data_IF_701659836068
#
_entry.id   IF_701659836068
#
_cell.length_a   1.000
_cell.length_b   1.000
_cell.length_c   1.000
_cell.angle_alpha   90.00
_cell.angle_beta   90.00
_cell.angle_gamma   90.00
#
_symmetry.space_group_name_H-M   'P 1'
#
loop_
_entity.id
_entity.type
_entity.pdbx_description
1 polymer ?
#
# COMPACT_ATOMS: atom_id res chain seq x y z
N UNK A 1 17.24 -24.55 -9.20
CA UNK A 1 16.39 -24.17 -8.39
C UNK A 1 15.22 -23.07 -9.23
N UNK A 2 13.90 -22.71 -8.57
CA UNK A 2 12.83 -21.97 -9.91
C UNK A 2 13.46 -21.02 -10.68
N UNK A 3 13.34 -21.50 -11.76
CA UNK A 3 14.01 -20.38 -12.68
C UNK A 3 12.75 -19.18 -12.71
N UNK A 4 11.71 -19.08 -12.18
CA UNK A 4 11.53 -18.00 -11.86
C UNK A 4 11.97 -16.56 -10.97
N UNK A 5 12.61 -17.13 -10.42
CA UNK A 5 13.38 -15.92 -9.42
C UNK A 5 14.70 -15.49 -10.28
N UNK A 6 15.08 -15.58 -11.61
CA UNK A 6 15.89 -15.19 -12.32
C UNK A 6 15.30 -13.55 -13.00
N UNK A 7 13.86 -13.98 -12.78
CA UNK A 7 13.14 -12.70 -13.78
C UNK A 7 13.19 -11.25 -12.51
N UNK A 8 13.41 -12.28 -11.15
CA UNK A 8 13.04 -10.78 -10.12
C UNK A 8 14.00 -9.86 -10.52
N UNK A 9 13.58 -8.54 -10.07
CA UNK A 9 14.28 -7.40 -10.52
C UNK A 9 14.98 -7.25 -8.80
N UNK A 10 16.12 -6.38 -8.93
CA UNK A 10 16.49 -5.93 -8.09
C UNK A 10 15.58 -4.61 -7.44
N UNK A 11 15.56 -4.92 -5.76
CA UNK A 11 14.65 -4.16 -5.03
C UNK A 11 14.91 -2.83 -5.54
N UNK A 12 13.91 -1.63 -5.45
CA UNK A 12 13.81 -0.19 -5.33
C UNK A 12 14.97 0.36 -4.26
N UNK A 13 15.28 -0.34 -3.13
CA UNK A 13 16.22 0.04 -2.08
C UNK A 13 17.37 -0.23 -2.47
N UNK A 14 17.36 -1.47 -2.79
CA UNK A 14 18.86 -2.18 -3.74
C UNK A 14 19.23 -1.43 -4.64
N UNK A 15 18.88 -0.59 -5.61
CA UNK A 15 18.86 0.16 -6.50
C UNK A 15 19.51 1.54 -5.91
N UNK A 16 18.62 1.84 -5.03
CA UNK A 16 18.86 3.27 -4.60
C UNK A 16 20.25 3.03 -3.76
N UNK A 17 20.86 2.07 -3.05
CA UNK A 17 21.95 1.79 -2.44
C UNK A 17 23.21 1.83 -3.23
N UNK A 18 23.01 0.97 -4.34
CA UNK A 18 23.91 1.07 -5.42
C UNK A 18 24.27 2.30 -6.19
N UNK A 19 23.29 3.33 -6.52
CA UNK A 19 22.71 4.94 -6.97
C UNK A 19 24.44 5.76 -6.08
N UNK A 20 23.61 5.60 -4.52
CA UNK A 20 24.40 5.93 -3.67
C UNK A 20 25.62 5.66 -2.99
N UNK A 21 25.72 4.53 -3.04
CA UNK A 21 27.08 3.90 -2.69
C UNK A 21 28.19 4.33 -2.67
N UNK A 22 28.90 5.17 -3.73
CA UNK A 22 29.81 5.50 -4.30
C UNK A 22 29.93 7.20 -3.47
N UNK A 23 29.09 7.82 -3.33
CA UNK A 23 29.17 9.09 -2.94
C UNK A 23 28.71 9.15 -1.35
N UNK A 24 29.94 10.29 -1.37
CA UNK A 24 30.50 11.03 0.50
C UNK A 24 29.52 12.15 0.41
N UNK A 25 28.73 12.08 1.41
CA UNK A 25 27.89 13.10 1.85
C UNK A 25 28.13 14.35 2.52
N UNK A 26 28.23 15.80 2.80
CA UNK A 26 28.67 16.29 4.24
C UNK A 26 28.56 16.08 5.50
N UNK A 27 29.90 15.86 5.67
CA UNK A 27 30.28 15.86 7.33
C UNK A 27 29.53 16.55 7.94
N UNK A 28 29.13 17.58 8.03
CA UNK A 28 28.34 18.55 9.22
C UNK A 28 27.12 18.71 8.54
N UNK A 29 26.80 17.72 7.63
CA UNK A 29 25.05 17.50 7.79
C UNK A 29 24.63 16.28 8.09
N UNK A 30 23.27 16.43 9.30
CA UNK A 30 23.17 14.64 9.44
C UNK A 30 22.15 14.19 8.58
N UNK A 31 22.08 13.15 8.54
CA UNK A 31 21.21 11.92 7.55
C UNK A 31 19.48 12.20 7.15
N UNK A 32 18.99 12.49 6.84
CA UNK A 32 17.79 12.57 6.62
C UNK A 32 17.07 11.59 5.23
N UNK A 33 16.22 10.73 6.14
CA UNK A 33 15.91 9.93 4.66
C UNK A 33 14.17 10.01 4.66
N UNK A 34 14.07 10.32 3.64
CA UNK A 34 12.44 10.38 3.23
C UNK A 34 11.97 9.44 1.93
N UNK A 35 13.27 8.51 2.18
CA UNK A 35 12.93 7.59 1.46
C UNK A 35 11.91 5.99 1.86
N UNK A 36 11.72 5.36 2.62
CA UNK A 36 11.19 4.42 3.63
C UNK A 36 10.28 5.18 3.70
N UNK A 37 8.83 4.02 3.61
CA UNK A 37 7.92 4.22 4.33
C UNK A 37 7.60 3.83 5.50
N UNK A 38 8.14 4.07 6.61
CA UNK A 38 8.17 3.56 7.52
C UNK A 38 7.56 4.24 8.21
N UNK A 39 6.47 4.43 8.89
CA UNK A 39 5.60 4.62 10.13
C UNK A 39 6.73 5.27 11.01
N UNK A 40 6.97 6.70 11.77
CA UNK A 40 8.12 7.02 12.40
C UNK A 40 7.32 7.64 14.28
N UNK A 41 5.86 7.67 13.57
CA UNK A 41 4.83 8.48 14.69
C UNK A 41 4.84 7.29 16.39
N UNK A 42 4.72 7.44 17.53
CA UNK A 42 5.18 6.93 17.87
C UNK A 42 3.57 6.12 18.22
N UNK A 43 3.71 4.61 18.45
CA UNK A 43 2.53 3.40 18.51
C UNK A 43 1.78 3.70 20.29
N UNK A 44 0.66 3.98 19.57
CA UNK A 44 -0.43 3.79 21.04
C UNK A 44 0.11 2.64 22.02
N UNK A 45 0.38 3.49 23.27
CA UNK A 45 0.71 2.56 24.29
C UNK A 45 -0.39 1.71 25.00
N UNK A 46 -2.03 1.69 24.36
CA UNK A 46 -2.98 1.03 25.17
C UNK A 46 -2.79 -0.63 23.87
N UNK A 47 -2.19 -0.79 22.95
CA UNK A 47 -1.73 -1.59 21.98
C UNK A 47 -0.50 -1.99 22.79
N UNK A 48 0.36 -1.66 23.19
CA UNK A 48 1.83 -2.47 24.09
C UNK A 48 0.95 -2.90 24.83
N UNK A 49 0.44 -2.19 25.86
CA UNK A 49 -0.06 -3.17 27.48
C UNK A 49 -1.28 -3.97 27.09
N UNK A 50 -2.19 -3.99 25.96
CA UNK A 50 -2.57 -5.31 25.47
C UNK A 50 -1.99 -6.64 25.02
N UNK A 51 -0.76 -5.98 24.05
CA UNK A 51 0.39 -7.43 23.75
C UNK A 51 0.89 -7.61 25.26
N UNK A 52 1.22 -7.09 26.48
CA UNK A 52 2.24 -7.24 27.12
C UNK A 52 1.92 -8.26 28.26
N UNK A 53 0.35 -7.84 28.37
CA UNK A 53 -1.37 -8.68 29.38
C UNK A 53 -1.43 -9.83 28.94
N UNK A 54 -1.27 -10.27 27.84
CA UNK A 54 -1.17 -11.56 26.61
C UNK A 54 -0.19 -12.42 26.35
N UNK A 55 1.11 -11.46 27.07
CA UNK A 55 2.50 -12.75 26.99
C UNK A 55 2.22 -14.36 27.02
N UNK A 56 1.36 -14.57 28.14
CA UNK A 56 1.00 -16.46 28.94
C UNK A 56 0.73 -16.89 27.37
N UNK A 57 -0.06 -16.45 26.06
CA UNK A 57 -0.17 -16.89 25.04
C UNK A 57 0.48 -17.28 23.94
N UNK A 58 2.09 -16.93 24.27
CA UNK A 58 3.57 -17.99 23.81
C UNK A 58 3.41 -19.34 23.92
N UNK A 59 2.34 -19.90 24.80
CA UNK A 59 2.90 -21.10 25.25
C UNK A 59 1.46 -22.05 24.42
N UNK A 60 0.88 -21.12 23.01
CA UNK A 60 -0.43 -21.83 22.24
C UNK A 60 -0.11 -21.60 21.05
N UNK A 61 0.21 -22.49 19.97
CA UNK A 61 -0.06 -22.48 18.67
C UNK A 61 -1.71 -21.44 18.26
N UNK A 62 -1.11 -20.28 17.59
CA UNK A 62 -2.43 -19.74 16.71
C UNK A 62 -3.14 -21.06 15.72
N UNK A 63 -4.59 -20.59 15.85
CA UNK A 63 -4.64 -20.98 14.44
C UNK A 63 -4.67 -20.33 12.87
N UNK A 64 -4.59 -20.49 12.05
CA UNK A 64 -4.67 -19.39 10.61
C UNK A 64 -5.64 -18.95 10.56
N UNK A 65 -6.72 -19.58 10.62
CA UNK A 65 -8.15 -19.09 11.03
C UNK A 65 -8.12 -17.50 11.36
N UNK A 66 -7.18 -17.19 12.98
CA UNK A 66 -7.28 -16.02 13.44
C UNK A 66 -8.67 -16.42 15.01
N UNK A 67 -8.44 -15.30 15.47
CA UNK A 67 -9.29 -15.28 16.69
C UNK A 67 -10.94 -15.01 16.23
N UNK A 68 -11.73 -15.50 16.65
CA UNK A 68 -13.51 -14.92 16.34
C UNK A 68 -13.49 -13.27 16.57
N UNK A 69 -13.18 -12.63 17.98
CA UNK A 69 -13.13 -11.50 18.32
C UNK A 69 -12.26 -10.49 17.66
N UNK A 70 -10.68 -10.71 16.82
CA UNK A 70 -9.97 -10.18 15.87
C UNK A 70 -11.06 -10.25 14.71
N UNK A 71 -12.08 -11.00 14.16
CA UNK A 71 -12.54 -11.31 12.98
C UNK A 71 -13.94 -10.38 13.01
N UNK A 72 -14.03 -10.19 14.10
CA UNK A 72 -15.59 -9.81 14.42
C UNK A 72 -15.08 -8.15 14.57
N UNK A 73 -14.22 -7.71 15.01
CA UNK A 73 -13.45 -6.55 15.00
C UNK A 73 -13.25 -6.13 14.02
N UNK A 74 -12.69 -7.11 12.95
CA UNK A 74 -12.40 -6.09 11.77
C UNK A 74 -13.59 -6.23 10.82
N UNK A 75 -14.56 -7.30 10.69
CA UNK A 75 -15.97 -6.82 9.68
C UNK A 75 -16.84 -5.91 10.64
N UNK A 76 -16.64 -5.11 11.72
CA UNK A 76 -17.39 -4.08 12.41
C UNK A 76 -16.66 -2.90 12.24
N UNK A 77 -15.38 -3.20 12.17
CA UNK A 77 -14.68 -1.42 11.36
C UNK A 77 -14.66 -1.28 9.81
N UNK A 78 -14.91 -2.36 9.32
CA UNK A 78 -15.26 -2.77 7.64
C UNK A 78 -16.44 -1.89 7.49
N UNK A 79 -17.72 -2.41 8.18
CA UNK A 79 -19.32 -2.29 7.92
C UNK A 79 -19.26 -0.44 8.30
N UNK A 80 -18.58 -0.06 9.08
CA UNK A 80 -18.69 1.46 9.64
C UNK A 80 -18.08 2.11 8.65
N UNK A 81 -16.78 1.67 8.22
CA UNK A 81 -15.77 2.59 7.69
C UNK A 81 -15.98 2.71 5.65
N UNK A 82 -16.46 1.84 5.65
CA UNK A 82 -16.94 1.65 4.02
C UNK A 82 -18.46 1.61 3.59
N UNK A 83 -19.54 1.57 5.00
CA UNK A 83 -20.68 1.94 4.63
C UNK A 83 -21.31 0.59 4.20
N UNK A 84 -20.77 -0.52 4.34
CA UNK A 84 -21.05 -2.22 4.29
C UNK A 84 -22.45 -1.66 5.19
N UNK A 85 -23.25 -2.65 4.85
CA UNK A 85 -24.69 -2.61 5.49
C UNK A 85 -24.56 -3.95 6.57
N UNK A 86 -24.99 -3.68 7.96
CA UNK A 86 -24.44 -4.28 9.03
C UNK A 86 -24.83 -5.52 8.91
N UNK A 87 -24.11 -6.61 9.05
CA UNK A 87 -24.36 -8.13 8.85
C UNK A 87 -24.32 -8.59 7.44
N UNK A 88 -23.53 -7.47 6.20
CA UNK A 88 -22.99 -8.32 5.00
C UNK A 88 -21.89 -9.22 5.24
N UNK A 89 -20.85 -8.79 6.23
CA UNK A 89 -19.75 -9.43 6.57
C UNK A 89 -19.88 -10.26 7.85
N UNK A 90 -19.74 -11.09 7.14
CA UNK A 90 -20.21 -12.63 8.52
C UNK A 90 -18.26 -12.70 8.33
N UNK A 91 -18.00 -12.58 9.68
CA UNK A 91 -16.61 -12.41 10.52
C UNK A 91 -16.05 -13.78 10.30
N UNK A 92 -16.92 -14.89 10.07
CA UNK A 92 -16.65 -16.39 10.20
C UNK A 92 -16.20 -16.62 8.48
N UNK A 93 -16.23 -15.96 7.34
CA UNK A 93 -16.54 -15.96 6.24
C UNK A 93 -15.94 -15.16 5.09
N UNK A 94 -16.02 -14.33 5.82
CA UNK A 94 -15.42 -13.01 4.81
C UNK A 94 -14.20 -12.24 5.36
N UNK A 95 -13.83 -12.56 6.61
CA UNK A 95 -12.61 -11.85 6.78
C UNK A 95 -11.70 -12.91 7.66
N UNK A 96 -10.39 -12.56 6.42
CA UNK A 96 -9.20 -13.52 7.68
C UNK A 96 -8.07 -12.45 8.21
N UNK A 97 -7.92 -12.93 9.19
CA UNK A 97 -6.49 -12.53 9.80
C UNK A 97 -5.01 -12.24 9.04
N UNK A 98 -3.88 -11.66 8.74
CA UNK A 98 -2.66 -12.24 8.25
C UNK A 98 -1.45 -11.07 8.93
N UNK A 99 -0.29 -11.99 8.64
CA UNK A 99 0.98 -11.51 9.44
C UNK A 99 1.49 -9.90 8.75
N UNK A 100 0.38 -9.10 8.29
CA UNK A 100 0.47 -8.07 7.09
C UNK A 100 0.51 -8.42 6.52
N UNK A 101 0.31 -7.15 5.32
CA UNK A 101 -0.25 -7.13 3.86
C UNK A 101 0.99 -7.75 3.01
N UNK A 102 1.90 -7.62 3.21
CA UNK A 102 3.21 -7.88 2.09
C UNK A 102 3.50 -9.44 2.02
N UNK A 103 3.06 -9.82 2.80
CA UNK A 103 3.22 -11.56 2.95
C UNK A 103 1.61 -11.61 2.44
N UNK A 104 0.49 -11.67 2.72
CA UNK A 104 -0.71 -11.78 2.28
C UNK A 104 -0.66 -11.65 0.98
N UNK A 105 -0.36 -10.38 0.29
CA UNK A 105 -0.80 -10.17 -1.33
C UNK A 105 -0.17 -11.07 -2.21
N UNK A 106 1.50 -11.56 -1.63
CA UNK A 106 1.95 -12.45 -2.37
C UNK A 106 1.33 -13.80 -2.15
N UNK A 107 1.12 -14.33 -1.45
CA UNK A 107 0.44 -15.84 -0.61
C UNK A 107 -1.14 -15.63 -1.46
N UNK A 108 -1.50 -14.30 -1.86
CA UNK A 108 -3.16 -14.81 -2.22
C UNK A 108 -2.65 -14.66 -3.12
N UNK A 109 -1.05 -14.11 -4.56
CA UNK A 109 -1.26 -14.44 -6.21
C UNK A 109 -1.11 -15.78 -6.17
N UNK A 110 0.03 -16.78 -5.48
CA UNK A 110 -0.03 -17.91 -5.54
C UNK A 110 -1.48 -18.82 -5.29
N UNK A 111 -2.18 -18.17 -4.32
CA UNK A 111 -3.59 -18.63 -4.32
C UNK A 111 -4.34 -19.11 -5.26
N UNK A 112 -4.21 -17.98 -6.19
CA UNK A 112 -5.90 -17.69 -6.80
C UNK A 112 -4.84 -17.57 -8.26
N UNK A 113 -3.55 -17.70 -8.64
CA UNK A 113 -3.19 -18.02 -9.81
C UNK A 113 -3.23 -19.36 -10.86
N UNK A 114 -3.92 -19.49 -11.70
CA UNK A 114 -4.07 -21.07 -12.40
C UNK A 114 -2.65 -20.24 -13.09
N UNK A 115 -1.51 -21.45 -12.68
CA UNK A 115 -0.61 -21.41 -13.53
C UNK A 115 -0.19 -21.95 -14.85
N UNK A 116 -1.25 -22.74 -15.15
CA UNK A 116 -1.37 -23.55 -16.02
C UNK A 116 -2.08 -22.76 -17.40
N UNK A 117 -3.41 -21.48 -16.91
CA UNK A 117 -3.63 -20.82 -18.13
C UNK A 117 -3.12 -19.51 -18.92
N UNK A 118 -1.23 -19.52 -18.45
CA UNK A 118 -0.54 -18.45 -18.85
C UNK A 118 -1.39 -17.06 -18.83
N UNK A 119 -2.16 -16.42 -17.34
CA UNK A 119 -2.74 -15.37 -17.42
C UNK A 119 -1.74 -14.36 -17.34
N UNK A 120 -2.80 -13.24 -17.09
CA UNK A 120 -2.08 -12.07 -16.61
C UNK A 120 -2.62 -11.38 -15.28
N UNK A 121 -1.41 -10.95 -14.42
CA UNK A 121 -2.03 -10.45 -13.28
C UNK A 121 -1.73 -8.90 -13.76
N UNK A 122 -2.54 -8.22 -13.63
CA UNK A 122 -2.84 -6.62 -14.10
C UNK A 122 -2.26 -5.37 -12.77
N UNK A 123 -1.64 -4.76 -12.87
CA UNK A 123 -1.66 -3.11 -11.42
C UNK A 123 -0.95 -2.50 -11.98
N UNK A 124 -1.49 -1.18 -11.50
CA UNK A 124 -0.76 0.16 -11.51
C UNK A 124 0.79 0.11 -11.99
N UNK A 125 1.04 1.32 -12.71
CA UNK A 125 2.37 1.33 -12.27
C UNK A 125 2.87 3.12 -12.35
N UNK A 126 3.26 3.45 -11.54
CA UNK A 126 3.75 2.81 -10.58
C UNK A 126 3.43 2.06 -9.51
N UNK A 127 3.74 0.87 -9.01
CA UNK A 127 3.64 0.32 -8.46
C UNK A 127 4.26 -0.54 -6.69
N UNK A 128 3.55 -1.59 -6.25
CA UNK A 128 4.52 -2.26 -4.92
C UNK A 128 4.79 -3.36 -5.40
N UNK A 129 6.41 -3.41 -5.47
CA UNK A 129 7.09 -4.79 -6.10
C UNK A 129 6.39 -6.19 -5.53
N UNK A 130 5.79 -6.06 -4.62
CA UNK A 130 5.44 -7.14 -4.52
C UNK A 130 4.10 -8.15 -5.21
N UNK A 131 3.68 -7.23 -6.19
CA UNK A 131 2.25 -7.48 -7.36
C UNK A 131 3.15 -8.23 -8.36
N UNK A 132 4.55 -7.56 -9.02
CA UNK A 132 5.69 -8.32 -10.05
C UNK A 132 5.85 -9.69 -9.19
N UNK A 133 6.85 -9.48 -7.93
CA UNK A 133 7.64 -10.53 -7.68
C UNK A 133 6.36 -11.95 -7.86
N UNK A 134 5.35 -11.52 -6.95
CA UNK A 134 4.33 -12.43 -6.76
C UNK A 134 3.83 -13.53 -7.99
N UNK A 135 3.39 -12.21 -9.16
CA UNK A 135 3.17 -12.76 -10.44
C UNK A 135 4.30 -14.08 -10.87
N UNK A 136 5.27 -13.17 -11.24
CA UNK A 136 6.30 -14.14 -11.56
C UNK A 136 6.81 -15.99 -10.88
N UNK A 137 6.43 -15.63 -9.66
CA UNK A 137 6.31 -16.42 -8.84
C UNK A 137 5.49 -17.77 -8.72
N UNK A 138 3.51 -17.11 -8.97
CA UNK A 138 2.79 -17.92 -9.47
C UNK A 138 3.05 -17.91 -10.99
N UNK A 139 3.96 -17.80 -11.87
CA UNK A 139 3.82 -18.57 -13.14
C UNK A 139 3.09 -17.29 -14.04
N UNK A 140 2.36 -15.93 -13.93
CA UNK A 140 1.41 -15.64 -14.46
C UNK A 140 2.37 -14.14 -15.01
N UNK A 141 1.89 -13.40 -15.87
CA UNK A 141 2.65 -12.25 -16.66
C UNK A 141 2.06 -11.15 -16.23
N UNK A 142 2.98 -10.44 -15.41
CA UNK A 142 2.93 -9.09 -15.06
C UNK A 142 2.65 -8.12 -16.44
N UNK A 143 1.32 -7.52 -15.94
CA UNK A 143 0.91 -6.44 -17.08
C UNK A 143 0.54 -4.87 -16.52
N UNK A 144 1.17 -4.01 -16.48
CA UNK A 144 1.00 -2.67 -15.77
C UNK A 144 0.47 -1.81 -16.89
N UNK A 145 -0.16 -1.06 -15.89
CA UNK A 145 -1.05 0.01 -16.27
C UNK A 145 -0.58 1.40 -16.02
N UNK A 146 0.04 2.30 -16.85
CA UNK A 146 0.28 3.44 -16.82
C UNK A 146 0.01 4.11 -16.11
N UNK A 147 -0.07 5.11 -14.67
CA UNK A 147 -0.70 6.25 -13.77
C UNK A 147 0.21 7.46 -14.27
N UNK A 148 -0.58 7.87 -15.38
CA UNK A 148 -0.42 9.21 -15.56
C UNK A 148 -0.58 10.51 -14.79
N UNK A 149 0.16 11.04 -15.00
CA UNK A 149 -0.52 12.51 -14.91
C UNK A 149 -2.08 13.16 -15.20
N UNK A 150 -1.75 13.08 -16.78
CA UNK A 150 -3.21 13.11 -16.73
C UNK A 150 -4.55 12.51 -17.16
N UNK A 151 -4.33 11.50 -16.41
CA UNK A 151 -5.47 10.91 -15.36
C UNK A 151 -5.16 10.41 -14.07
N UNK A 152 -4.83 11.86 -13.46
CA UNK A 152 -4.68 12.28 -12.11
C UNK A 152 -3.72 10.91 -11.04
N UNK A 153 -2.94 10.28 -11.98
CA UNK A 153 -2.01 9.42 -11.40
C UNK A 153 -2.94 7.91 -11.51
N UNK A 154 -3.93 8.15 -11.95
CA UNK A 154 -4.80 6.80 -12.02
C UNK A 154 -4.29 5.61 -13.83
N UNK A 155 -4.79 4.11 -13.43
CA UNK A 155 -4.75 4.10 -14.59
C UNK A 155 -6.24 4.73 -15.32
N UNK A 156 -5.96 4.58 -17.06
CA UNK A 156 -6.89 4.78 -17.79
C UNK A 156 -7.77 3.79 -18.21
N UNK A 157 -8.46 2.61 -16.90
CA UNK A 157 -9.20 1.69 -17.31
C UNK A 157 -9.81 1.27 -18.26
N UNK A 158 -10.53 2.81 -18.99
CA UNK A 158 -11.56 2.66 -20.38
C UNK A 158 -10.58 2.50 -21.53
N UNK A 159 -9.03 2.47 -21.19
CA UNK A 159 -8.09 2.24 -22.40
C UNK A 159 -7.92 0.88 -23.00
N UNK A 160 -8.11 0.23 -21.29
CA UNK A 160 -7.40 -1.57 -21.30
C UNK A 160 -7.99 -2.08 -22.64
N UNK A 161 -6.86 -2.68 -23.80
CA UNK A 161 -7.75 -3.97 -24.61
C UNK A 161 -8.27 -4.91 -24.04
N UNK A 162 -9.54 -5.36 -24.59
CA UNK A 162 -10.26 -6.13 -23.93
C UNK A 162 -9.47 -7.49 -24.12
N UNK A 163 -8.68 -7.72 -24.45
CA UNK A 163 -8.34 -8.95 -24.58
C UNK A 163 -7.31 -8.99 -23.46
N UNK A 164 -6.27 -8.20 -22.83
CA UNK A 164 -5.65 -7.94 -21.53
C UNK A 164 -6.81 -8.35 -20.20
N UNK A 165 -7.92 -7.74 -20.81
CA UNK A 165 -9.71 -8.28 -18.95
C UNK A 165 -9.33 -9.80 -19.59
N UNK A 166 -9.77 -10.90 -20.60
CA UNK A 166 -9.54 -11.48 -21.34
C UNK A 166 -8.76 -13.02 -20.67
N UNK A 167 -7.52 -12.30 -20.40
CA UNK A 167 -5.96 -12.92 -19.64
C UNK A 167 -6.15 -12.64 -18.65
N UNK A 168 -6.67 -11.47 -17.72
CA UNK A 168 -6.56 -11.05 -16.33
C UNK A 168 -7.12 -11.98 -15.55
N UNK A 169 -6.44 -12.90 -14.41
CA UNK A 169 -6.52 -13.20 -13.38
C UNK A 169 -6.67 -12.44 -12.19
N UNK A 170 -6.25 -11.56 -12.21
CA UNK A 170 -5.94 -10.98 -10.73
C UNK A 170 -6.07 -9.05 -11.03
N UNK A 171 -6.74 -8.13 -10.81
CA UNK A 171 -6.30 -6.77 -11.06
C UNK A 171 -5.82 -6.13 -9.72
N UNK A 172 -4.65 -6.14 -9.54
CA UNK A 172 -4.28 -5.27 -7.97
C UNK A 172 -4.87 -4.09 -8.45
N UNK A 173 -5.15 -3.19 -7.55
CA UNK A 173 -5.61 -1.44 -7.31
C UNK A 173 -4.81 -1.59 -6.09
N UNK A 174 -4.09 0.23 -5.77
CA UNK A 174 -3.83 0.27 -4.50
C UNK A 174 -4.41 2.12 -4.52
N UNK A 175 -5.45 2.12 -3.52
CA UNK A 175 -5.99 3.63 -3.23
C UNK A 175 -6.00 3.56 -1.92
N UNK A 176 -5.49 4.57 -1.33
CA UNK A 176 -4.57 5.84 -1.52
C UNK A 176 -3.48 5.18 -2.77
N UNK A 177 -2.83 5.37 -3.58
CA UNK A 177 -1.75 5.02 -4.47
C UNK A 177 -0.62 5.11 -3.40
N UNK A 178 0.38 3.82 -3.50
CA UNK A 178 1.66 3.67 -3.53
C UNK A 178 2.90 3.91 -4.86
N UNK A 179 3.55 5.44 -5.60
CA UNK A 179 3.98 6.35 -4.61
C UNK A 179 2.89 7.80 -4.40
N UNK A 180 1.60 7.61 -5.42
CA UNK A 180 1.18 8.67 -6.19
C UNK A 180 0.26 9.14 -4.95
N UNK A 181 -0.65 8.81 -3.94
CA UNK A 181 -1.50 9.28 -3.34
C UNK A 181 -3.17 9.06 -3.59
N UNK A 182 -3.09 8.84 -5.16
CA UNK A 182 -4.00 9.11 -6.24
C UNK A 182 -5.07 8.13 -5.31
N UNK A 183 -6.36 8.67 -5.61
CA UNK A 183 -7.53 8.10 -4.98
C UNK A 183 -8.48 7.03 -6.18
N UNK A 184 -8.80 6.35 -6.40
CA UNK A 184 -9.82 5.79 -7.29
C UNK A 184 -10.96 6.15 -6.73
N UNK A 185 -11.93 6.87 -7.72
CA UNK A 185 -13.21 7.09 -7.53
C UNK A 185 -13.88 5.64 -7.26
N UNK A 186 -15.09 5.75 -6.48
CA UNK A 186 -15.72 4.61 -6.01
C UNK A 186 -16.76 4.00 -7.83
N UNK A 187 -17.18 5.39 -8.22
CA UNK A 187 -17.83 4.74 -9.82
C UNK A 187 -16.80 4.26 -10.66
N UNK A 188 -15.33 4.42 -10.62
CA UNK A 188 -14.34 3.45 -10.97
C UNK A 188 -14.45 2.45 -10.73
N UNK A 189 -14.54 2.40 -9.46
CA UNK A 189 -14.39 0.90 -8.82
C UNK A 189 -15.71 -0.28 -8.73
N UNK A 190 -16.71 0.92 -9.25
CA UNK A 190 -17.86 0.02 -9.32
C UNK A 190 -17.96 -0.50 -10.52
N UNK A 191 -17.68 0.24 -11.63
CA UNK A 191 -17.28 -0.02 -13.27
C UNK A 191 -15.93 -1.53 -13.00
N UNK A 192 -14.99 -1.51 -12.35
CA UNK A 192 -13.92 -2.52 -12.53
C UNK A 192 -14.65 -3.73 -11.70
N UNK A 193 -15.50 -3.53 -10.72
CA UNK A 193 -16.49 -4.88 -10.46
C UNK A 193 -17.31 -5.64 -11.47
N UNK A 194 -18.15 -5.05 -12.48
CA UNK A 194 -18.56 -5.28 -13.31
C UNK A 194 -17.92 -5.99 -14.44
N UNK A 195 -16.63 -5.08 -14.48
CA UNK A 195 -15.36 -5.63 -16.02
C UNK A 195 -15.35 -7.33 -14.95
N UNK A 196 -14.93 -7.29 -14.11
CA UNK A 196 -14.38 -8.51 -13.01
C UNK A 196 -15.46 -9.36 -13.56
N UNK A 197 -16.87 -9.01 -13.39
CA UNK A 197 -17.80 -9.80 -13.54
C UNK A 197 -17.94 -10.54 -15.07
N UNK A 198 -17.64 -9.64 -15.95
CA UNK A 198 -17.58 -10.49 -17.17
C UNK A 198 -16.17 -11.03 -18.05
N UNK A 199 -15.21 -10.72 -17.06
CA UNK A 199 -14.41 -11.40 -17.64
C UNK A 199 -13.49 -12.46 -16.57
N UNK A 200 -14.36 -12.87 -16.07
CA UNK A 200 -13.80 -13.62 -14.34
C UNK A 200 -12.32 -13.40 -13.93
N UNK A 201 -12.20 -11.88 -13.32
CA UNK A 201 -10.94 -11.96 -12.86
C UNK A 201 -11.13 -11.46 -10.98
N UNK A 202 -10.32 -11.75 -10.13
CA UNK A 202 -10.51 -11.21 -8.96
C UNK A 202 -9.76 -9.84 -9.17
N UNK A 203 -10.34 -8.72 -8.15
CA UNK A 203 -9.94 -7.79 -7.93
C UNK A 203 -9.51 -7.77 -6.64
N UNK A 204 -8.08 -7.36 -5.90
CA UNK A 204 -7.13 -7.66 -5.06
C UNK A 204 -7.07 -5.86 -5.06
N UNK A 205 -7.99 -5.32 -3.69
CA UNK A 205 -7.06 -3.70 -3.06
C UNK A 205 -6.67 -3.40 -2.29
N UNK A 206 -5.37 -3.14 -2.49
CA UNK A 206 -4.53 -2.63 -1.21
C UNK A 206 -4.80 -1.67 -1.16
N UNK A 207 -5.65 -1.58 0.13
CA UNK A 207 -6.27 -0.35 0.72
C UNK A 207 -5.00 -0.32 1.92
N UNK A 208 -3.82 -0.23 2.46
CA UNK A 208 -3.13 0.35 3.57
C UNK A 208 -3.07 1.34 3.88
N UNK A 209 -3.30 2.37 3.24
CA UNK A 209 -3.43 4.04 3.31
C UNK A 209 -4.44 4.35 3.13
N UNK A 210 -5.50 3.83 3.38
CA UNK A 210 -6.82 4.07 3.57
C UNK A 210 -7.55 5.23 4.69
N UNK A 211 -6.88 4.97 5.87
CA UNK A 211 -7.16 5.76 7.19
C UNK A 211 -5.97 6.82 6.95
N UNK A 212 -5.38 7.36 5.99
CA UNK A 212 -3.91 8.29 5.86
C UNK A 212 -4.89 9.43 4.80
N UNK A 213 -5.74 10.31 5.22
CA UNK A 213 -6.22 11.27 4.31
C UNK A 213 -6.62 12.55 5.27
N UNK A 214 -7.11 13.78 4.29
CA UNK A 214 -6.75 14.85 4.80
C UNK A 214 -8.16 15.75 5.80
N UNK A 215 -9.65 14.82 4.94
CA UNK A 215 -10.49 15.49 5.26
C UNK A 215 -11.60 14.64 5.77
N UNK A 216 -11.96 14.67 7.08
CA UNK A 216 -12.54 14.17 8.14
C UNK A 216 -13.62 13.44 7.67
N UNK A 217 -14.67 14.81 6.36
CA UNK A 217 -16.10 14.08 5.98
C UNK A 217 -16.07 13.90 5.00
N UNK A 218 -14.63 13.86 4.38
CA UNK A 218 -15.06 13.01 3.14
C UNK A 218 -13.43 11.76 3.06
N UNK A 219 -13.66 10.75 3.56
CA UNK A 219 -13.21 9.55 3.87
C UNK A 219 -12.82 8.82 2.18
N UNK A 220 -11.80 8.30 2.18
CA UNK A 220 -11.56 7.69 0.86
C UNK A 220 -12.12 6.77 0.67
N UNK A 221 -12.91 6.18 -0.69
CA UNK A 221 -14.25 4.98 -0.86
C UNK A 221 -13.25 3.95 -0.71
N UNK A 222 -13.35 2.55 -0.92
CA UNK A 222 -13.00 1.63 -0.77
C UNK A 222 -14.10 0.76 -1.49
N UNK A 223 -13.20 -0.40 -1.83
CA UNK A 223 -13.67 -1.59 -3.16
C UNK A 223 -15.26 -1.78 -2.31
N UNK A 224 -15.06 -2.07 -0.83
CA UNK A 224 -16.28 -2.29 0.30
C UNK A 224 -17.05 -1.62 -0.19
N UNK A 225 -17.04 -0.23 0.00
CA UNK A 225 -18.42 0.68 -0.57
C UNK A 225 -18.51 0.51 -2.28
N UNK A 226 -18.02 0.23 -2.79
CA UNK A 226 -18.40 0.27 -3.92
C UNK A 226 -19.31 -1.21 -4.15
N UNK A 227 -19.34 -2.30 -4.00
CA UNK A 227 -19.80 -3.37 -3.34
C UNK A 227 -21.33 -3.23 -2.63
N UNK A 228 -20.88 -1.95 -1.74
CA UNK A 228 -22.32 -2.14 -0.31
C UNK A 228 -23.70 -1.03 -1.97
N UNK A 229 -22.62 -0.14 -2.79
CA UNK A 229 -23.53 0.60 -3.70
C UNK A 229 -23.87 -0.33 -4.41
N UNK A 230 -23.92 -1.19 -5.14
CA UNK A 230 -24.19 -2.33 -6.21
C UNK A 230 -25.31 -2.98 -5.30
N UNK A 231 -25.05 -3.09 -4.12
CA UNK A 231 -26.24 -3.74 -3.16
C UNK A 231 -25.31 -5.67 -3.57
N UNK A 232 -24.29 -5.60 -3.69
CA UNK A 232 -23.73 -6.99 -3.37
C UNK A 232 -23.04 -7.57 -2.72
N UNK A 233 -23.81 -7.84 -1.36
CA UNK A 233 -23.33 -8.68 -0.46
C UNK A 233 -22.96 -9.77 -0.15
N UNK A 234 -22.55 -10.26 -1.33
CA UNK A 234 -21.66 -11.74 -1.70
C UNK A 234 -20.06 -11.06 -1.88
N UNK A 235 -19.78 -10.02 -2.29
CA UNK A 235 -18.75 -9.67 -2.78
C UNK A 235 -17.68 -10.29 -2.90
N UNK A 236 -18.17 -10.80 -4.38
CA UNK A 236 -18.14 -12.09 -5.21
C UNK A 236 -16.68 -11.38 -6.14
N UNK A 237 -15.79 -11.92 -6.14
CA UNK A 237 -14.35 -11.15 -6.70
C UNK A 237 -13.74 -10.00 -6.02
N UNK A 238 -14.23 -9.72 -5.46
CA UNK A 238 -13.68 -8.54 -4.87
C UNK A 238 -13.26 -8.68 -3.20
N UNK A 239 -11.69 -8.27 -3.09
CA UNK A 239 -11.20 -8.43 -1.74
C UNK A 239 -10.33 -7.20 -1.76
N UNK A 240 -10.29 -6.81 -0.37
CA UNK A 240 -9.48 -5.87 0.35
C UNK A 240 -8.50 -6.16 1.17
N UNK A 241 -7.15 -5.42 1.36
CA UNK A 241 -6.10 -5.67 1.59
C UNK A 241 -5.92 -4.33 3.02
N UNK A 242 -5.77 -4.58 4.33
CA UNK A 242 -5.91 -3.71 5.53
C UNK A 242 -4.55 -3.90 6.12
N UNK A 243 -4.15 -3.33 6.78
CA UNK A 243 -3.01 -3.43 7.53
C UNK A 243 -2.87 -2.19 8.77
N UNK A 244 -2.72 -2.58 10.39
CA UNK A 244 -2.48 -1.55 11.04
C UNK A 244 -0.91 -0.92 11.12
N UNK A 245 -0.16 -1.00 10.10
CA UNK A 245 0.77 -0.92 9.80
C UNK A 245 1.34 0.79 9.79
N UNK A 246 0.48 1.15 8.72
CA UNK A 246 0.34 2.39 8.33
C UNK A 246 -1.23 3.56 9.14
N UNK A 247 -2.04 2.56 9.35
CA UNK A 247 -3.79 3.08 10.09
C UNK A 247 -3.13 3.34 11.42
N UNK A 248 -2.31 2.48 12.29
CA UNK A 248 -1.95 2.73 13.97
C UNK A 248 -0.30 3.11 14.06
N UNK A 249 0.37 3.31 12.82
CA UNK A 249 2.19 3.16 12.98
C UNK A 249 2.47 2.10 13.87
N UNK A 250 1.73 0.43 13.28
CA UNK A 250 2.35 -0.75 14.16
C UNK A 250 2.68 -1.22 13.21
N UNK A 251 3.84 -1.25 11.82
CA UNK A 251 4.87 -2.07 11.48
C UNK A 251 5.26 -2.93 11.75
N UNK A 252 5.83 -2.85 13.14
CA UNK A 252 6.55 -3.84 13.71
C UNK A 252 5.50 -5.23 14.47
N UNK A 253 4.13 -4.64 14.03
CA UNK A 253 3.32 -5.84 14.70
C UNK A 253 2.99 -6.87 13.78
N UNK A 254 2.91 -6.76 12.27
CA UNK A 254 3.04 -7.79 11.68
C UNK A 254 1.29 -7.91 11.57
N UNK A 255 0.41 -7.14 11.51
CA UNK A 255 -1.10 -7.24 11.91
C UNK A 255 -2.05 -6.68 10.72
N UNK A 256 -2.64 -7.17 9.85
CA UNK A 256 -3.62 -6.87 8.76
C UNK A 256 -4.53 -7.97 8.67
N UNK A 257 -5.47 -8.01 7.58
CA UNK A 257 -6.52 -8.60 6.94
C UNK A 257 -6.50 -8.69 5.89
N UNK A 258 -7.21 -9.54 5.41
CA UNK A 258 -7.55 -10.00 4.06
C UNK A 258 -9.46 -9.97 4.06
N UNK A 259 -10.22 -9.27 3.96
CA UNK A 259 -11.64 -9.51 3.66
C UNK A 259 -12.56 -9.52 2.23
N UNK A 260 -13.23 -9.91 1.66
CA UNK A 260 -14.29 -9.88 0.49
C UNK A 260 -14.76 -11.42 0.26
N UNK A 261 -15.12 -11.69 -0.80
CA UNK A 261 -15.40 -12.63 -1.50
C UNK A 261 -14.92 -14.26 -0.46
N UNK A 262 -16.25 -14.67 -0.01
CA UNK A 262 -15.95 -15.80 1.08
C UNK A 262 -15.48 -17.12 0.47
N UNK A 263 -15.96 -17.36 -1.25
CA UNK A 263 -15.11 -18.65 -1.42
C UNK A 263 -13.90 -18.44 -1.54
N UNK A 264 -13.60 -17.32 -2.30
CA UNK A 264 -11.86 -16.74 -2.16
C UNK A 264 -11.02 -17.04 -1.25
N UNK A 265 -11.70 -16.92 0.05
CA UNK A 265 -11.08 -16.39 1.30
C UNK A 265 -11.01 -17.82 1.68
N UNK A 266 -12.03 -18.72 1.63
CA UNK A 266 -11.99 -20.16 2.05
C UNK A 266 -10.83 -21.20 1.28
N UNK A 267 -10.62 -21.05 -0.02
CA UNK A 267 -9.59 -21.66 -0.68
C UNK A 267 -8.03 -20.76 -0.22
N UNK A 268 -7.99 -19.50 0.05
CA UNK A 268 -7.10 -18.96 0.09
C UNK A 268 -6.31 -18.95 2.13
N UNK A 269 -7.58 -19.30 2.87
CA UNK A 269 -7.06 -19.95 4.39
C UNK A 269 -6.57 -21.20 4.26
N UNK A 270 -7.00 -22.01 2.76
CA UNK A 270 -6.58 -23.54 3.24
C UNK A 270 -5.23 -23.30 2.32
N UNK A 271 -4.70 -22.41 1.84
CA UNK A 271 -3.58 -22.16 0.99
C UNK A 271 -2.72 -21.60 2.30
N UNK A 272 -3.15 -21.30 3.52
CA UNK A 272 -1.87 -20.17 4.12
C UNK A 272 -1.79 -21.26 5.21
N UNK A 273 -3.09 -22.38 5.48
CA UNK A 273 -2.69 -23.75 6.54
C UNK A 273 -1.67 -24.49 6.19
N UNK A 274 -1.30 -24.77 4.63
CA UNK A 274 -0.24 -25.24 4.22
C UNK A 274 1.19 -24.05 3.94
N UNK A 275 1.00 -23.06 3.90
CA UNK A 275 2.06 -21.80 4.09
C UNK A 275 2.74 -21.66 5.16
N UNK A 276 1.62 -22.11 6.20
CA UNK A 276 2.16 -22.19 8.16
C UNK A 276 2.26 -20.52 8.16
N UNK A 277 1.45 -19.74 7.70
CA UNK A 277 1.09 -18.32 8.16
C UNK A 277 0.36 -18.02 9.26
N UNK A 278 0.74 -17.82 10.78
CA UNK A 278 -0.72 -17.96 11.57
C UNK A 278 -0.33 -16.52 12.00
N UNK A 279 -0.73 -15.56 12.89
CA UNK A 279 -0.57 -14.44 13.45
C UNK A 279 -0.61 -15.21 15.09
N UNK A 280 0.72 -14.28 15.83
CA UNK A 280 0.52 -15.21 17.84
C UNK A 280 -0.72 -14.44 18.11
N UNK A 281 -1.21 -15.30 19.14
CA UNK A 281 -2.51 -15.05 19.35
C UNK A 281 -2.36 -13.47 20.74
N UNK A 282 -1.01 -13.62 21.17
CA UNK A 282 -0.79 -11.95 21.96
C UNK A 282 -1.05 -10.51 20.83
N UNK A 283 -0.60 -10.75 19.57
CA UNK A 283 -0.43 -9.76 18.89
C UNK A 283 -1.88 -9.71 17.65
N UNK A 284 -2.55 -10.74 18.28
CA UNK A 284 -4.40 -10.62 17.44
C UNK A 284 -5.09 -10.28 18.66
N UNK A 285 -4.72 -10.02 20.28
CA UNK A 285 -5.75 -10.01 21.24
C UNK A 285 -5.54 -7.96 21.12
N UNK A 286 -4.11 -7.56 21.25
CA UNK A 286 -3.74 -6.46 20.87
C UNK A 286 -3.95 -5.58 19.40
N UNK A 287 -4.06 -6.39 17.98
CA UNK A 287 -5.06 -5.55 17.28
C UNK A 287 -6.36 -5.69 17.30
N UNK A 288 -7.48 -6.28 18.06
CA UNK A 288 -8.43 -6.27 18.50
C UNK A 288 -8.79 -4.81 18.97
N UNK A 289 -8.01 -4.32 20.04
CA UNK A 289 -7.81 -3.24 20.93
C UNK A 289 -7.55 -2.15 19.90
N UNK A 290 -6.53 -2.30 18.83
CA UNK A 290 -6.03 -1.28 17.78
C UNK A 290 -7.40 -1.20 17.19
N UNK A 291 -8.10 -2.35 16.39
CA UNK A 291 -9.43 -2.13 15.65
C UNK A 291 -10.10 -1.18 15.77
N UNK A 292 -10.43 -1.58 17.32
CA UNK A 292 -11.79 -1.21 18.01
C UNK A 292 -11.30 0.00 18.41
N UNK A 293 -10.47 1.22 18.11
CA UNK A 293 -10.34 2.83 18.24
C UNK A 293 -9.90 3.34 17.60
N UNK A 294 -10.66 4.61 17.16
CA UNK A 294 -10.31 5.40 16.10
C UNK A 294 -9.41 6.69 16.98
N UNK A 295 -9.56 6.93 18.05
CA UNK A 295 -8.87 8.13 18.38
C UNK A 295 -7.65 8.66 18.12
N UNK A 296 -6.54 7.12 18.12
CA UNK A 296 -5.14 7.20 18.21
C UNK A 296 -5.25 7.57 16.31
N UNK A 297 -6.41 6.80 15.57
CA UNK A 297 -6.37 6.99 14.45
C UNK A 297 -6.43 8.03 13.79
N UNK A 298 -7.33 9.05 14.01
CA UNK A 298 -7.71 10.28 14.12
C UNK A 298 -6.22 11.53 14.49
N UNK A 299 -6.17 11.41 15.55
CA UNK A 299 -4.41 11.75 16.08
C UNK A 299 -3.42 11.68 15.17
N UNK A 300 -3.06 10.87 14.42
CA UNK A 300 -2.25 10.41 13.27
C UNK A 300 -2.49 11.40 12.12
N UNK A 301 -3.83 11.37 11.90
CA UNK A 301 -4.13 11.74 10.91
C UNK A 301 -3.76 13.09 11.14
N UNK A 302 -3.87 13.80 11.84
CA UNK A 302 -3.33 15.58 12.32
C UNK A 302 -1.95 15.66 12.20
N UNK A 303 -0.74 14.23 12.53
CA UNK A 303 0.29 14.74 12.37
C UNK A 303 0.88 14.90 11.26
N UNK A 304 -0.23 13.89 10.36
CA UNK A 304 0.16 14.21 8.60
C UNK A 304 -0.21 15.17 8.36
N UNK A 305 -1.22 15.82 8.46
CA UNK A 305 -1.59 17.25 8.38
C UNK A 305 -0.89 17.89 8.29
N UNK A 306 0.00 18.25 9.89
CA UNK A 306 0.58 19.05 10.08
C UNK A 306 2.15 19.12 9.10
N UNK A 307 2.84 18.21 8.89
CA UNK A 307 3.82 17.48 8.05
C UNK A 307 3.18 18.27 6.47
N UNK A 308 2.21 18.33 6.33
CA UNK A 308 1.78 18.32 5.15
C UNK A 308 2.31 19.53 4.66
N UNK A 309 1.24 20.44 5.59
CA UNK A 309 1.77 22.10 5.45
C UNK A 309 2.50 22.65 5.42
N UNK A 310 3.02 22.43 6.53
CA UNK A 310 4.62 22.73 6.89
C UNK A 310 5.59 22.29 5.39
N UNK A 311 5.89 21.06 5.01
CA UNK A 311 6.60 20.78 3.55
C UNK A 311 5.88 21.51 2.61
N UNK A 312 4.82 21.36 2.17
CA UNK A 312 3.98 22.19 1.21
C UNK A 312 4.34 23.36 1.48
N UNK A 313 4.49 24.14 1.94
CA UNK A 313 4.72 26.09 2.24
C UNK A 313 6.35 26.10 1.60
N UNK A 314 7.25 25.15 1.89
CA UNK A 314 8.57 25.58 1.60
C UNK A 314 8.82 24.91 0.24
N UNK A 315 7.94 23.69 -0.27
CA UNK A 315 8.39 23.02 -1.56
C UNK A 315 7.68 23.74 -2.36
N UNK A 316 6.86 23.68 -2.22
CA UNK A 316 5.42 24.26 -3.65
C UNK A 316 5.92 25.39 -4.14
N UNK A 317 6.63 26.49 -3.81
CA UNK A 317 7.33 27.76 -4.19
C UNK A 317 8.41 27.57 -4.97
N UNK A 318 9.20 25.92 -5.35
CA UNK A 318 10.39 26.17 -5.91
C UNK A 318 10.45 24.40 -6.51
N UNK A 319 9.14 23.78 -6.49
CA UNK A 319 9.07 22.58 -7.06
C UNK A 319 7.29 21.99 -7.56
N UNK A 320 7.53 21.60 -8.20
CA UNK A 320 6.19 20.86 -8.83
C UNK A 320 5.40 19.75 -8.22
N UNK A 321 5.20 20.11 -7.00
CA UNK A 321 4.50 19.28 -5.84
C UNK A 321 2.98 19.56 -5.30
N UNK A 322 2.63 18.50 -4.93
CA UNK A 322 0.88 18.76 -4.62
C UNK A 322 1.18 17.49 -3.46
N UNK A 323 -0.26 18.36 -2.49
CA UNK A 323 -0.65 17.17 -1.68
C UNK A 323 -1.59 16.27 -1.99
N UNK A 324 -1.34 15.32 -2.07
CA UNK A 324 -1.69 13.76 -2.64
C UNK A 324 -3.80 13.86 -2.19
N UNK A 325 -4.05 12.95 -2.40
CA UNK A 325 -5.47 12.81 -1.98
C UNK A 325 -5.51 11.98 -0.51
N UNK A 326 -4.40 11.06 -0.98
CA UNK A 326 -4.18 10.01 0.63
C UNK A 326 -2.63 9.51 0.70
N UNK A 327 -2.40 8.77 1.71
CA UNK A 327 -0.95 8.64 2.15
C UNK A 327 -0.09 9.76 2.87
N UNK A 328 1.03 9.29 3.06
CA UNK A 328 2.08 10.08 3.70
C UNK A 328 3.38 10.14 2.66
N UNK A 329 3.08 10.33 1.12
CA UNK A 329 3.94 10.24 0.21
C UNK A 329 3.36 11.57 -0.78
N UNK A 330 4.42 12.32 -0.89
CA UNK A 330 4.68 13.03 -2.01
C UNK A 330 5.78 12.66 -3.19
N UNK A 331 4.88 12.77 -4.44
CA UNK A 331 5.38 12.31 -5.70
C UNK A 331 5.50 13.87 -5.91
N UNK A 332 6.55 14.34 -5.89
CA UNK A 332 7.29 15.71 -7.14
C UNK A 332 7.77 15.59 -8.43
N UNK A 333 8.02 16.32 -8.58
CA UNK A 333 8.13 16.24 -10.39
C UNK A 333 9.45 16.89 -10.20
N UNK A 334 11.04 16.30 -10.55
CA UNK A 334 12.27 16.44 -10.61
C UNK A 334 12.24 17.61 -11.79
N UNK A 335 13.52 18.52 -11.81
CA UNK A 335 13.68 19.42 -12.40
C UNK A 335 14.86 18.94 -13.70
N UNK A 336 14.77 17.44 -13.55
CA UNK A 336 15.33 16.96 -15.13
C UNK A 336 15.47 15.29 -14.52
N UNK A 337 16.33 14.27 -14.35
CA UNK A 337 16.60 13.05 -14.48
C UNK A 337 16.02 12.77 -13.11
N UNK A 338 15.40 11.35 -12.65
CA UNK A 338 15.08 11.95 -11.33
C UNK A 338 16.55 10.99 -10.28
N UNK A 339 17.02 10.01 -11.20
CA UNK A 339 18.09 9.45 -10.48
C UNK A 339 19.35 10.50 -10.12
N UNK A 340 19.84 11.38 -11.26
CA UNK A 340 20.66 12.47 -11.18
C UNK A 340 20.37 13.04 -10.05
N UNK A 341 18.95 13.62 -10.16
CA UNK A 341 18.59 14.40 -8.89
C UNK A 341 18.68 14.07 -7.57
N UNK A 342 18.31 12.68 -7.47
CA UNK A 342 18.14 11.85 -5.56
C UNK A 342 20.06 11.64 -5.51
N UNK A 343 20.58 11.74 -6.68
CA UNK A 343 22.60 11.60 -6.52
C UNK A 343 22.60 12.58 -5.85
N UNK A 344 22.55 13.58 -6.47
CA UNK A 344 23.31 15.32 -6.03
C UNK A 344 22.68 15.55 -5.12
N UNK A 345 21.66 15.18 -5.03
CA UNK A 345 20.29 15.99 -3.66
C UNK A 345 21.44 15.53 -2.23
N UNK A 346 21.52 13.86 -2.09
CA UNK A 346 22.39 13.05 -1.40
C UNK A 346 23.81 13.86 -0.92
N UNK A 347 24.47 13.91 -2.36
CA UNK A 347 25.89 14.26 -2.08
C UNK A 347 26.16 15.85 -1.45
N UNK A 348 25.27 16.72 -1.93
CA UNK A 348 25.08 17.96 -1.59
C UNK A 348 24.50 18.42 0.07
N UNK A 349 23.59 17.57 -0.01
CA UNK A 349 22.31 17.63 1.17
C UNK A 349 21.96 16.88 2.17
N UNK A 350 22.60 15.80 2.12
CA UNK A 350 22.75 14.47 2.43
C UNK A 350 21.00 14.38 2.77
N UNK A 351 20.59 14.75 2.19
CA UNK A 351 18.58 14.10 1.70
C UNK A 351 18.51 13.05 1.08
N UNK A 352 17.92 11.89 1.67
CA UNK A 352 17.58 10.51 0.88
C UNK A 352 16.15 10.57 0.10
N UNK A 353 15.87 10.71 -1.21
CA UNK A 353 14.85 10.48 -1.42
C UNK A 353 14.73 9.26 -2.62
N UNK A 354 13.38 8.65 -3.39
CA UNK A 354 13.58 7.78 -3.75
C UNK A 354 13.29 8.18 -5.59
N UNK A 355 13.97 7.78 -6.63
CA UNK A 355 13.73 8.17 -7.80
C UNK A 355 12.66 7.33 -8.29
N UNK A 356 11.55 8.06 -9.33
CA UNK A 356 10.62 7.04 -9.76
C UNK A 356 10.32 6.13 -10.52
N UNK A 357 11.81 6.54 -11.30
CA UNK A 357 12.05 5.29 -12.27
C UNK A 357 12.22 4.09 -11.70
N UNK A 358 12.97 3.70 -10.67
CA UNK A 358 12.98 2.47 -9.32
C UNK A 358 11.46 1.89 -9.08
N UNK A 359 10.36 3.12 -9.34
CA UNK A 359 9.35 2.14 -8.38
C UNK A 359 8.14 1.71 -9.85
N UNK A 360 8.82 2.13 -11.08
CA UNK A 360 7.96 1.77 -12.24
C UNK A 360 8.79 0.72 -13.08
N UNK A 361 7.97 0.68 -14.10
CA UNK A 361 8.54 -0.05 -15.47
C UNK A 361 8.13 0.80 -16.61
N UNK A 362 9.16 0.21 -17.60
CA UNK A 362 8.66 1.22 -18.82
C UNK A 362 7.86 0.31 -19.68
N UNK A 363 6.77 1.00 -19.75
CA UNK A 363 5.41 0.43 -20.81
C UNK A 363 5.72 1.29 -22.14
N UNK A 364 5.90 0.56 -23.35
CA UNK A 364 5.82 1.30 -24.20
C UNK A 364 6.27 2.30 -25.09
N UNK A 365 7.60 2.27 -24.20
CA UNK A 365 8.37 3.75 -24.35
C UNK A 365 8.69 4.87 -23.23
N UNK A 366 7.28 4.62 -22.21
CA UNK A 366 6.99 5.42 -21.40
C UNK A 366 7.57 4.87 -19.59
N UNK A 367 7.63 5.34 -19.46
CA UNK A 367 8.25 5.69 -17.72
C UNK A 367 7.30 6.25 -16.96
N UNK A 368 6.37 6.04 -16.54
CA UNK A 368 5.45 6.98 -16.32
C UNK A 368 6.30 7.67 -14.65
N UNK A 369 7.07 6.56 -13.69
CA UNK A 369 7.92 7.69 -12.74
C UNK A 369 9.33 8.38 -12.66
N UNK A 370 9.86 7.95 -14.45
CA UNK A 370 10.33 8.97 -14.43
C UNK A 370 10.36 10.35 -14.64
N UNK A 371 11.59 11.42 -14.37
CA UNK A 371 11.66 12.94 -13.75
C UNK A 371 10.64 13.27 -12.54
N UNK A 372 10.94 11.95 -11.47
CA UNK A 372 9.79 12.11 -10.05
C UNK A 372 10.54 11.38 -9.12
N UNK A 373 10.18 11.88 -7.85
CA UNK A 373 10.68 11.63 -6.81
C UNK A 373 9.62 11.00 -5.77
N UNK A 374 9.80 10.23 -5.04
CA UNK A 374 8.93 10.04 -3.90
C UNK A 374 9.58 10.49 -2.97
N UNK A 375 8.94 11.03 -1.85
CA UNK A 375 9.22 11.58 -0.24
C UNK A 375 7.93 10.66 1.06
N UNK A 376 8.95 10.54 1.61
CA UNK A 376 7.80 9.64 2.57
C UNK A 376 7.58 10.86 4.02
N UNK A 377 6.90 11.30 4.65
CA UNK A 377 6.81 12.20 5.30
C UNK A 377 6.82 11.60 6.48
N UNK A 378 7.49 10.75 7.27
CA UNK A 378 6.84 9.74 7.94
C UNK A 378 7.84 10.42 9.13
N UNK A 379 9.50 10.99 9.14
CA UNK A 379 9.98 11.46 10.18
C UNK A 379 8.98 12.43 11.15
N UNK A 380 9.87 12.72 12.21
CA UNK A 380 9.18 14.06 12.95
C UNK A 380 9.11 15.24 12.22
N UNK A 381 7.79 16.45 12.71
CA UNK A 381 7.84 17.56 11.81
C UNK A 381 8.86 18.09 11.55
N UNK A 382 9.65 18.06 12.77
CA UNK A 382 11.19 19.53 12.30
C UNK A 382 12.15 19.11 11.55
N UNK A 383 12.57 17.21 10.89
CA UNK A 383 12.87 16.61 10.25
C UNK A 383 12.29 16.92 8.98
N UNK A 384 10.77 16.70 8.78
CA UNK A 384 10.65 16.86 7.28
C UNK A 384 10.66 18.39 7.02
N UNK A 385 10.68 19.33 7.53
CA UNK A 385 11.16 20.74 7.84
C UNK A 385 12.35 20.97 7.34
N UNK A 386 13.05 20.58 8.04
CA UNK A 386 14.48 20.41 7.43
C UNK A 386 14.85 20.22 6.40
N UNK A 387 14.55 18.61 6.02
CA UNK A 387 14.44 18.13 5.12
C UNK A 387 13.90 18.94 3.60
N UNK A 388 12.30 19.51 4.04
CA UNK A 388 12.67 20.52 2.97
C UNK A 388 13.06 21.53 2.62
N UNK A 389 13.43 22.45 3.59
CA UNK A 389 14.61 23.54 3.71
C UNK A 389 15.27 23.05 2.44
N UNK A 390 16.35 22.17 3.07
CA UNK A 390 17.35 21.18 2.42
C UNK A 390 17.43 21.04 0.84
N UNK A 391 15.81 20.39 0.39
CA UNK A 391 15.58 20.42 -1.20
C UNK A 391 15.42 21.78 -1.95
N UNK A 392 14.79 22.94 -0.95
CA UNK A 392 14.61 23.97 -1.34
C UNK A 392 15.63 24.61 -2.03
N UNK A 393 16.68 24.68 -0.63
CA UNK A 393 18.03 25.05 -1.04
C UNK A 393 18.85 24.70 -2.42
N UNK A 394 18.71 22.99 -2.35
CA UNK A 394 19.67 22.57 -3.76
C UNK A 394 18.79 22.57 -4.82
N UNK A 395 17.61 22.69 -4.88
CA UNK A 395 17.05 23.42 -6.36
C UNK A 395 17.42 24.93 -6.79
N UNK A 396 17.29 26.02 -6.01
CA UNK A 396 17.87 27.02 -5.77
C UNK A 396 19.07 27.18 -6.26
N UNK A 397 20.18 26.30 -5.92
CA UNK A 397 21.57 26.24 -6.45
C UNK A 397 21.98 27.21 -5.82
N UNK A 398 21.78 27.14 -4.38
CA UNK A 398 22.34 27.99 -2.85
C UNK A 398 23.22 27.11 -1.88
#
# INVERSE_FOLDING_TARGET
>A
MNPALDQLQPYPFEKLRALLGSVQPPADKRAIALSIGEPKHRSPDFVGQALTANLDKLAVYPTTLGLPELRQSIANWCERRFGVPTGWLDAARHVLPVNGTREALFAFTQAVVDRNAKGLVVSPNPFYQIYEGAAFLAGAEPHYLPCLEAHGFNPDFDAVPTEIWQRCQILFLCSPGNPTGALIPVETLKKLIVLADVHDFVIAADECYSELYFDEDAPPPGLLSACAELGRSDFKRCVVFHSLSKRSNLPGLRSGFVAGDADILKHFLLYRTYHGCAMPVQTQLASVAAWNDEAHVRANRDLYREKFAAVLDILAPVMDVQRPDGGFYLWARTPGDDTLFTHDLFATEHVTVVPGSYLSREVNGVNPGAGRVRMALVAPLAECIEAAERIARFIRGA
#
